data_IF_361457158690
#
_entry.id   IF_361457158690
#
_cell.length_a   1.000
_cell.length_b   1.000
_cell.length_c   1.000
_cell.angle_alpha   90.00
_cell.angle_beta   90.00
_cell.angle_gamma   90.00
#
_symmetry.space_group_name_H-M   'P 1'
#
loop_
_entity.id
_entity.type
_entity.pdbx_description
1 polymer ?
#
# COMPACT_ATOMS: atom_id res chain seq x y z
N UNK A 1 -8.46 -18.61 -22.94
CA UNK A 1 -8.40 -18.01 -21.35
C UNK A 1 -8.75 -16.85 -21.02
N UNK A 2 -9.93 -16.69 -20.42
CA UNK A 2 -10.88 -15.70 -20.27
C UNK A 2 -8.78 -14.77 -18.75
N UNK A 3 -9.41 -13.85 -19.10
CA UNK A 3 -8.09 -12.80 -18.29
C UNK A 3 -9.23 -11.99 -17.80
N UNK A 4 -8.60 -11.70 -16.25
CA UNK A 4 -9.06 -10.63 -15.70
C UNK A 4 -8.03 -9.79 -15.30
N UNK A 5 -8.68 -8.35 -15.61
CA UNK A 5 -7.97 -7.44 -15.72
C UNK A 5 -7.72 -6.14 -15.04
N UNK A 6 -6.91 -5.71 -14.07
CA UNK A 6 -6.99 -4.70 -13.30
C UNK A 6 -6.92 -2.79 -14.09
N UNK A 7 -7.43 -2.01 -14.04
CA UNK A 7 -7.00 -1.11 -15.12
C UNK A 7 -7.57 0.44 -14.81
N UNK A 8 -6.26 0.93 -14.94
CA UNK A 8 -7.19 2.61 -14.60
C UNK A 8 -8.07 3.30 -16.18
N UNK A 9 -9.45 3.26 -15.54
CA UNK A 9 -10.49 3.96 -16.27
C UNK A 9 -10.26 5.04 -17.12
N UNK A 10 -9.30 5.80 -16.52
CA UNK A 10 -9.27 7.22 -16.69
C UNK A 10 -7.81 7.52 -17.62
N UNK A 11 -6.97 6.61 -17.71
CA UNK A 11 -5.85 6.56 -18.74
C UNK A 11 -5.97 5.68 -19.66
N UNK A 12 -6.77 4.43 -19.38
CA UNK A 12 -7.25 3.34 -19.99
C UNK A 12 -5.69 2.55 -20.10
N UNK A 13 -4.72 2.22 -19.44
CA UNK A 13 -3.43 1.46 -18.83
C UNK A 13 -4.18 0.52 -18.46
N UNK A 14 -4.07 -0.86 -19.53
CA UNK A 14 -4.40 -2.36 -19.18
C UNK A 14 -3.59 -3.02 -18.26
N UNK A 15 -2.58 -2.51 -17.74
CA UNK A 15 -1.08 -3.35 -17.43
C UNK A 15 -0.73 -2.63 -15.75
N UNK A 16 -2.20 -2.42 -15.05
CA UNK A 16 -1.85 -1.44 -13.68
C UNK A 16 -1.65 -3.04 -12.80
N UNK A 17 -2.05 -3.92 -12.88
CA UNK A 17 -2.15 -4.98 -11.96
C UNK A 17 -3.01 -6.34 -12.94
N UNK A 18 -1.92 -7.92 -12.56
CA UNK A 18 -2.75 -8.91 -13.37
C UNK A 18 -3.04 -9.68 -12.11
N UNK A 19 -4.20 -9.97 -12.62
CA UNK A 19 -5.02 -10.84 -11.91
C UNK A 19 -4.75 -12.40 -12.20
N UNK A 20 -5.07 -12.91 -10.82
CA UNK A 20 -4.60 -14.05 -10.82
C UNK A 20 -5.72 -15.25 -9.68
N UNK A 21 -5.59 -16.09 -9.75
CA UNK A 21 -6.26 -16.83 -8.92
C UNK A 21 -5.97 -16.56 -7.47
N UNK A 22 -4.81 -16.31 -7.38
CA UNK A 22 -4.37 -16.18 -5.45
C UNK A 22 -4.63 -14.58 -5.33
N UNK A 23 -4.95 -13.69 -6.22
CA UNK A 23 -5.12 -12.45 -6.45
C UNK A 23 -6.33 -12.33 -5.07
N UNK A 24 -6.18 -10.90 -4.78
CA UNK A 24 -6.91 -10.55 -2.88
C UNK A 24 -8.67 -10.05 -3.57
N UNK A 25 -9.47 -10.44 -3.50
CA UNK A 25 -10.94 -9.39 -3.45
C UNK A 25 -10.81 -8.28 -1.91
N UNK A 26 -11.44 -7.24 -2.51
CA UNK A 26 -11.95 -6.24 -0.94
C UNK A 26 -12.37 -6.92 -0.08
N UNK A 27 -12.97 -8.20 -0.17
CA UNK A 27 -13.94 -8.77 0.90
C UNK A 27 -12.65 -9.72 1.91
N UNK A 28 -11.52 -9.73 1.61
CA UNK A 28 -10.25 -11.11 1.94
C UNK A 28 -10.15 -11.97 1.44
N UNK A 29 -10.94 -12.63 0.64
CA UNK A 29 -10.71 -13.68 -0.07
C UNK A 29 -10.06 -13.24 -1.69
N UNK A 30 -9.69 -14.81 -1.63
CA UNK A 30 -8.53 -14.98 -3.19
C UNK A 30 -9.70 -15.05 -4.41
N UNK A 31 -9.34 -14.62 -5.56
CA UNK A 31 -10.19 -15.01 -6.89
C UNK A 31 -10.67 -16.49 -6.76
N UNK A 32 -9.85 -17.32 -6.25
CA UNK A 32 -10.39 -18.44 -6.54
C UNK A 32 -11.67 -18.51 -5.92
N UNK A 33 -11.98 -18.44 -4.88
CA UNK A 33 -13.10 -18.06 -4.03
C UNK A 33 -14.52 -17.46 -4.62
N UNK A 34 -14.20 -16.83 -6.03
CA UNK A 34 -14.81 -16.20 -6.62
C UNK A 34 -15.58 -16.61 -7.81
N UNK A 35 -17.41 -17.26 -8.00
CA UNK A 35 -17.58 -18.15 -9.14
C UNK A 35 -18.58 -17.15 -9.94
N UNK A 36 -18.69 -16.82 -11.30
CA UNK A 36 -19.55 -16.34 -12.18
C UNK A 36 -20.88 -17.43 -11.75
N UNK A 37 -21.98 -16.66 -11.69
CA UNK A 37 -23.02 -17.29 -11.52
C UNK A 37 -23.87 -17.87 -13.06
N UNK A 38 -23.51 -17.09 -13.96
CA UNK A 38 -23.94 -17.26 -15.07
C UNK A 38 -22.31 -16.72 -16.13
N UNK A 39 -22.19 -17.77 -17.13
CA UNK A 39 -21.14 -17.84 -18.02
C UNK A 39 -20.86 -16.10 -18.32
N UNK A 40 -22.00 -15.58 -19.01
CA UNK A 40 -21.56 -14.28 -19.41
C UNK A 40 -22.46 -13.07 -17.80
N UNK A 41 -21.75 -13.44 -16.81
CA UNK A 41 -22.40 -12.42 -15.64
C UNK A 41 -20.86 -11.37 -15.61
N UNK A 42 -21.24 -9.97 -15.33
CA UNK A 42 -20.02 -9.52 -15.59
C UNK A 42 -19.10 -9.38 -14.34
N UNK A 43 -19.31 -9.99 -13.29
CA UNK A 43 -19.44 -9.89 -12.20
C UNK A 43 -19.23 -11.26 -11.32
N UNK A 44 -18.20 -11.80 -10.47
CA UNK A 44 -17.93 -13.29 -9.70
C UNK A 44 -18.62 -13.04 -8.51
N UNK A 45 -19.56 -13.42 -7.93
CA UNK A 45 -19.42 -13.44 -6.74
C UNK A 45 -18.87 -14.47 -5.62
N UNK A 46 -18.75 -14.25 -4.90
CA UNK A 46 -18.12 -14.78 -3.28
C UNK A 46 -18.49 -15.85 -2.94
N UNK A 47 -18.13 -17.39 -2.66
CA UNK A 47 -18.87 -18.63 -2.23
C UNK A 47 -18.96 -17.98 -0.71
N UNK A 48 -17.84 -17.73 -0.01
CA UNK A 48 -17.66 -17.77 1.27
C UNK A 48 -18.24 -16.34 2.49
N UNK A 49 -18.74 -15.40 1.16
CA UNK A 49 -19.29 -14.00 1.86
C UNK A 49 -20.37 -13.47 0.81
N UNK A 50 -21.15 -12.18 1.46
CA UNK A 50 -21.75 -11.12 0.64
C UNK A 50 -21.48 -10.99 -0.62
N UNK A 51 -20.34 -10.69 -0.66
CA UNK A 51 -19.50 -10.11 -1.62
C UNK A 51 -19.83 -10.29 -3.04
N UNK A 52 -20.69 -9.12 -3.63
CA UNK A 52 -21.44 -9.31 -5.11
C UNK A 52 -20.57 -9.27 -6.51
N UNK A 53 -18.94 -8.92 -6.62
CA UNK A 53 -18.72 -8.68 -7.07
C UNK A 53 -17.05 -8.65 -6.57
N UNK A 54 -16.22 -9.18 -7.78
CA UNK A 54 -14.91 -8.94 -7.25
C UNK A 54 -14.53 -8.10 -7.30
N UNK A 55 -13.87 -7.36 -6.41
CA UNK A 55 -12.80 -5.81 -6.84
C UNK A 55 -11.35 -6.49 -6.33
N UNK A 56 -10.19 -5.92 -6.97
CA UNK A 56 -8.75 -6.35 -6.59
C UNK A 56 -8.69 -5.31 -5.54
N UNK A 57 -7.85 -6.24 -4.56
CA UNK A 57 -7.01 -5.14 -3.72
C UNK A 57 -5.61 -6.00 -3.64
N UNK A 58 -4.53 -4.63 -3.38
CA UNK A 58 -3.41 -5.45 -2.85
C UNK A 58 -3.20 -5.94 -2.03
N UNK A 59 -2.20 -7.35 -2.00
CA UNK A 59 -1.75 -8.52 -0.94
C UNK A 59 -0.88 -8.17 -0.10
N UNK A 60 0.13 -7.37 -0.90
CA UNK A 60 1.52 -7.42 0.12
C UNK A 60 1.93 -5.79 0.03
N UNK A 61 2.58 -5.15 0.75
CA UNK A 61 2.87 -3.75 0.45
C UNK A 61 4.14 -3.14 -0.47
N UNK A 62 4.41 -4.35 -0.98
CA UNK A 62 5.61 -4.27 -2.15
C UNK A 62 4.49 -3.54 -3.73
N UNK A 63 3.09 -4.37 -3.61
CA UNK A 63 2.10 -4.20 -4.68
C UNK A 63 2.20 -2.65 -4.76
N UNK A 64 2.02 -2.04 -3.45
CA UNK A 64 1.96 -0.69 -3.48
C UNK A 64 2.77 1.09 -3.41
N UNK A 65 3.83 0.34 -3.61
CA UNK A 65 5.39 1.22 -3.23
C UNK A 65 5.93 0.95 -1.83
N UNK A 66 4.96 0.12 -0.69
CA UNK A 66 5.70 0.53 0.45
C UNK A 66 6.55 -0.82 0.83
N UNK A 67 7.23 -0.86 -0.66
CA UNK A 67 8.71 -1.70 -0.70
C UNK A 67 9.74 -2.27 0.78
N UNK A 68 9.50 -0.97 1.66
CA UNK A 68 10.28 -0.62 2.96
C UNK A 68 9.90 -0.94 4.06
N UNK A 69 8.34 -1.45 4.14
CA UNK A 69 7.63 -1.97 5.32
C UNK A 69 8.08 -3.39 5.72
N UNK A 70 8.49 -4.45 5.13
CA UNK A 70 8.78 -5.44 5.61
C UNK A 70 10.05 -5.53 5.84
N UNK A 71 10.80 -4.85 5.90
CA UNK A 71 12.32 -4.99 6.32
C UNK A 71 12.49 -3.94 7.48
N UNK A 72 11.18 -3.64 8.05
CA UNK A 72 11.12 -3.09 9.63
C UNK A 72 11.07 -4.72 10.33
N UNK A 73 12.12 -4.46 11.77
CA UNK A 73 11.76 -5.40 12.80
C UNK A 73 10.01 -4.97 13.45
N UNK A 74 9.94 -6.54 13.25
CA UNK A 74 8.61 -6.42 13.80
C UNK A 74 7.54 -6.59 12.82
N UNK A 75 7.71 -5.99 11.69
CA UNK A 75 6.79 -6.45 10.62
C UNK A 75 6.21 -7.72 10.20
N UNK A 76 4.71 -7.58 10.24
CA UNK A 76 4.61 -8.89 9.84
C UNK A 76 3.41 -8.78 8.76
N UNK A 77 3.87 -9.09 7.20
CA UNK A 77 3.02 -9.45 5.84
C UNK A 77 1.55 -10.21 5.90
N UNK A 78 1.47 -10.94 6.51
CA UNK A 78 0.14 -11.03 7.01
C UNK A 78 -0.97 -11.04 7.34
N UNK A 79 -0.77 -9.60 8.08
CA UNK A 79 -1.50 -8.80 8.84
C UNK A 79 -1.32 -7.43 8.13
N UNK A 80 -0.85 -7.76 6.96
CA UNK A 80 -0.79 -6.15 6.48
C UNK A 80 -2.28 -6.23 5.25
N UNK A 81 -2.78 -4.81 5.19
CA UNK A 81 -3.96 -4.62 4.61
C UNK A 81 -3.93 -3.41 4.02
N UNK A 82 -4.42 -3.18 2.68
CA UNK A 82 -4.55 -1.76 2.00
C UNK A 82 -5.18 -0.79 2.70
N UNK A 83 -3.96 0.65 3.21
CA UNK A 83 -5.14 1.10 3.97
C UNK A 83 -5.93 2.12 3.11
N UNK A 84 -7.14 2.69 3.78
CA UNK A 84 -7.63 4.00 3.64
C UNK A 84 -7.09 4.89 4.21
N UNK A 85 -7.65 6.36 3.16
CA UNK A 85 -7.18 7.08 4.44
C UNK A 85 -7.74 7.52 5.95
N UNK A 86 -8.54 6.89 6.04
CA UNK A 86 -9.24 6.85 7.08
C UNK A 86 -8.12 5.85 8.21
N UNK A 87 -7.06 5.69 7.59
CA UNK A 87 -6.04 4.91 8.18
C UNK A 87 -7.13 3.06 8.63
N UNK A 88 -7.73 2.90 8.29
CA UNK A 88 -7.96 1.75 8.96
C UNK A 88 -7.54 0.64 7.59
N UNK A 89 -7.82 -0.75 7.73
CA UNK A 89 -7.59 -1.85 6.45
C UNK A 89 -8.64 -1.73 5.64
N UNK A 90 -8.51 -2.27 4.43
CA UNK A 90 -9.81 -2.54 3.57
C UNK A 90 -10.89 -3.43 4.09
N UNK A 91 -10.56 -4.23 5.15
CA UNK A 91 -11.41 -5.20 5.77
C UNK A 91 -12.31 -4.75 7.15
N UNK A 92 -11.65 -3.67 7.28
CA UNK A 92 -12.48 -3.30 8.23
C UNK A 92 -13.99 -2.23 7.58
N UNK A 93 -13.38 -2.21 5.66
CA UNK A 93 -14.72 -1.73 4.94
C UNK A 93 -15.54 -2.97 4.98
N UNK A 94 -16.81 -2.41 5.03
CA UNK A 94 -18.29 -2.86 3.74
C UNK A 94 -17.64 -3.17 2.45
N UNK A 95 -18.05 -4.44 2.15
CA UNK A 95 -17.78 -5.70 0.93
C UNK A 95 -18.59 -5.12 0.04
N UNK A 96 -19.34 -3.87 -0.26
CA UNK A 96 -20.54 -3.36 -1.28
C UNK A 96 -19.95 -1.99 -1.32
N UNK A 97 -20.30 -1.55 -2.54
CA UNK A 97 -20.01 -0.23 -2.62
C UNK A 97 -21.17 0.75 -1.98
N UNK A 98 -20.54 1.52 -0.89
CA UNK A 98 -19.41 2.78 -1.92
C UNK A 98 -18.20 2.23 -0.55
N UNK A 99 -18.01 1.02 0.00
CA UNK A 99 -17.05 0.32 1.26
C UNK A 99 -16.84 1.26 1.93
N UNK A 100 -18.40 1.71 2.47
CA UNK A 100 -18.12 2.83 3.94
C UNK A 100 -16.93 1.65 5.02
N UNK A 101 -16.40 2.31 6.13
CA UNK A 101 -15.56 2.16 6.89
C UNK A 101 -16.97 1.45 7.94
N UNK A 102 -16.47 0.65 8.91
CA UNK A 102 -16.97 0.07 10.13
C UNK A 102 -16.95 0.80 11.09
N UNK A 103 -15.51 1.00 11.30
CA UNK A 103 -15.22 1.61 12.56
C UNK A 103 -15.14 3.05 13.03
N UNK A 104 -15.27 4.16 11.89
CA UNK A 104 -15.43 5.47 11.66
C UNK A 104 -16.62 5.81 10.77
N UNK A 105 -16.88 7.27 10.94
CA UNK A 105 -17.65 7.59 9.83
C UNK A 105 -17.12 7.72 8.49
N UNK A 106 -16.29 7.66 8.08
CA UNK A 106 -15.32 7.34 6.45
C UNK A 106 -16.53 6.38 5.47
N UNK A 107 -16.94 7.72 4.38
CA UNK A 107 -18.03 7.36 3.71
C UNK A 107 -17.80 6.68 2.19
N UNK A 108 -16.53 6.17 2.14
CA UNK A 108 -16.01 5.45 1.04
C UNK A 108 -14.92 5.36 1.38
N UNK A 109 -14.43 3.98 0.69
CA UNK A 109 -12.96 3.65 0.83
C UNK A 109 -12.22 4.40 -0.44
N UNK A 110 -11.29 5.16 0.76
CA UNK A 110 -10.46 5.73 -0.11
C UNK A 110 -8.65 5.34 -0.35
N UNK A 111 -8.16 4.47 -1.19
CA UNK A 111 -6.90 4.29 -1.47
C UNK A 111 -5.73 5.38 -0.45
N UNK A 112 -5.30 5.27 0.63
CA UNK A 112 -3.49 5.75 0.76
C UNK A 112 -3.06 5.59 0.00
N UNK A 113 -2.16 4.47 -0.78
CA UNK A 113 -1.84 4.70 -1.49
C UNK A 113 -2.36 4.52 -2.85
N UNK A 114 -1.23 4.46 -3.75
CA UNK A 114 -1.62 5.01 -5.32
C UNK A 114 -1.22 3.67 -6.13
N UNK A 115 -1.23 3.52 -7.36
CA UNK A 115 -0.99 2.51 -8.06
C UNK A 115 0.43 2.84 -8.74
N UNK A 116 1.28 1.80 -8.76
CA UNK A 116 2.50 2.29 -8.78
C UNK A 116 2.75 2.43 -10.81
N UNK A 117 1.79 1.72 -11.45
CA UNK A 117 2.03 1.99 -12.99
C UNK A 117 1.33 3.22 -13.62
N UNK A 118 0.49 3.66 -12.87
CA UNK A 118 -0.09 4.92 -13.42
C UNK A 118 -0.43 6.15 -12.50
N UNK A 119 0.29 6.11 -11.35
CA UNK A 119 -0.30 6.81 -10.35
C UNK A 119 -1.55 7.02 -9.74
N UNK A 120 -2.57 6.22 -10.38
CA UNK A 120 -3.83 6.88 -9.55
C UNK A 120 -4.48 5.83 -8.64
N UNK A 121 -5.47 6.31 -8.15
CA UNK A 121 -6.54 5.98 -6.53
C UNK A 121 -6.84 5.01 -7.09
N UNK A 122 -6.86 3.92 -6.17
CA UNK A 122 -7.73 2.65 -6.28
C UNK A 122 -9.27 2.68 -6.66
N UNK A 123 -9.52 3.89 -6.75
CA UNK A 123 -11.29 4.50 -7.06
C UNK A 123 -10.73 4.13 -8.51
N UNK A 124 -9.90 5.03 -8.84
CA UNK A 124 -10.00 5.06 -10.84
C UNK A 124 -9.63 3.74 -11.23
N UNK A 125 -9.71 2.74 -10.75
CA UNK A 125 -9.34 1.69 -11.55
C UNK A 125 -10.61 0.87 -11.39
N UNK A 126 -10.37 -0.14 -12.71
CA UNK A 126 -11.66 -1.15 -12.95
C UNK A 126 -11.39 -2.41 -12.73
N UNK A 127 -12.32 -3.30 -12.48
CA UNK A 127 -11.87 -5.32 -12.46
C UNK A 127 -12.76 -5.28 -13.50
N UNK A 128 -12.01 -5.86 -14.41
CA UNK A 128 -12.68 -5.95 -15.92
C UNK A 128 -12.70 -7.57 -16.31
N UNK A 129 -13.84 -8.46 -16.54
CA UNK A 129 -13.55 -9.46 -17.38
C UNK A 129 -13.56 -9.05 -18.70
N UNK A 130 -12.45 -9.80 -19.26
CA UNK A 130 -12.51 -9.85 -20.84
C UNK A 130 -12.08 -10.90 -21.41
N UNK A 131 -12.95 -11.81 -22.54
CA UNK A 131 -12.36 -12.70 -23.48
C UNK A 131 -11.05 -12.32 -24.34
N UNK A 132 -10.17 -13.44 -24.87
CA UNK A 132 -9.53 -12.95 -25.72
C UNK A 132 -10.55 -12.71 -27.16
N UNK A 133 -11.28 -12.78 -26.88
CA UNK A 133 -12.08 -12.42 -28.27
C UNK A 133 -12.31 -10.82 -28.15
N UNK A 134 -12.83 -10.80 -27.30
CA UNK A 134 -13.06 -8.83 -26.99
C UNK A 134 -11.95 -8.05 -27.01
N UNK A 135 -10.90 -8.83 -26.31
CA UNK A 135 -9.35 -8.01 -27.04
C UNK A 135 -9.10 -7.53 -28.08
N UNK A 136 -9.09 -9.06 -28.74
CA UNK A 136 -8.56 -9.24 -30.47
C UNK A 136 -9.75 -8.27 -31.11
N UNK A 137 -10.80 -8.17 -30.61
CA UNK A 137 -11.33 -7.38 -31.42
C UNK A 137 -10.94 -5.81 -31.19
N UNK A 138 -10.74 -5.40 -29.76
CA UNK A 138 -10.73 -4.46 -29.47
C UNK A 138 -9.34 -3.30 -29.94
N UNK A 139 -8.48 -4.64 -30.82
CA UNK A 139 -6.89 -4.20 -31.10
C UNK A 139 -5.60 -4.02 -29.80
N UNK A 140 -6.38 -5.23 -28.73
CA UNK A 140 -5.67 -5.41 -27.55
C UNK A 140 -4.46 -6.59 -27.20
N UNK A 141 -3.55 -6.29 -26.84
CA UNK A 141 -2.98 -7.32 -26.89
C UNK A 141 -3.28 -8.82 -26.35
N UNK A 142 -3.12 -9.80 -26.56
CA UNK A 142 -3.70 -10.99 -26.74
C UNK A 142 -2.30 -12.47 -26.16
N UNK A 143 -2.32 -13.29 -25.72
CA UNK A 143 -1.64 -14.32 -26.36
C UNK A 143 -0.14 -13.85 -25.15
N UNK A 144 1.34 -14.24 -25.92
CA UNK A 144 2.04 -13.58 -25.55
C UNK A 144 2.29 -12.53 -25.29
N UNK A 145 2.09 -11.82 -25.90
CA UNK A 145 2.13 -10.40 -26.03
C UNK A 145 1.46 -9.41 -24.67
N UNK A 146 0.37 -10.26 -24.54
CA UNK A 146 -0.42 -9.97 -23.37
C UNK A 146 0.54 -10.62 -22.02
N UNK A 147 1.99 -11.55 -22.29
CA UNK A 147 2.75 -11.53 -20.73
C UNK A 147 3.38 -10.56 -20.30
N UNK A 148 3.68 -10.45 -18.79
CA UNK A 148 4.96 -9.23 -18.59
C UNK A 148 6.12 -9.70 -19.14
N UNK A 149 6.87 -8.10 -19.61
CA UNK A 149 8.14 -8.47 -20.35
C UNK A 149 7.72 -8.79 -21.57
N UNK A 150 6.86 -8.72 -22.31
CA UNK A 150 6.72 -9.11 -24.09
C UNK A 150 7.30 -8.28 -24.70
N UNK A 151 7.41 -7.19 -24.66
CA UNK A 151 8.64 -6.46 -25.18
C UNK A 151 9.93 -6.70 -24.95
N UNK A 152 10.29 -7.14 -23.81
CA UNK A 152 11.74 -7.79 -24.01
C UNK A 152 11.95 -9.30 -23.08
N UNK A 153 12.47 -9.97 -24.46
CA UNK A 153 12.43 -11.31 -24.52
C UNK A 153 13.67 -12.34 -23.46
N UNK A 154 14.95 -11.17 -23.74
CA UNK A 154 15.76 -11.53 -22.96
C UNK A 154 15.24 -11.94 -21.42
N UNK A 155 14.85 -10.70 -20.78
CA UNK A 155 14.33 -10.47 -19.27
C UNK A 155 13.11 -11.41 -19.25
N UNK A 156 11.95 -11.56 -20.09
CA UNK A 156 11.12 -12.91 -20.45
C UNK A 156 11.45 -13.89 -19.90
N UNK A 157 12.66 -14.48 -20.50
CA UNK A 157 13.26 -15.71 -20.54
C UNK A 157 13.89 -16.03 -19.38
N UNK A 158 14.44 -15.07 -18.28
CA UNK A 158 15.11 -15.16 -17.36
C UNK A 158 14.50 -15.60 -16.45
N UNK A 159 13.05 -14.72 -16.51
CA UNK A 159 11.92 -14.87 -15.35
C UNK A 159 11.06 -15.65 -15.34
N UNK A 160 10.85 -16.38 -16.59
CA UNK A 160 9.73 -17.08 -16.87
C UNK A 160 10.28 -18.34 -17.39
N UNK A 161 11.61 -18.57 -17.52
CA UNK A 161 12.24 -19.85 -17.94
C UNK A 161 12.09 -21.06 -16.93
N UNK A 162 11.66 -22.19 -17.31
CA UNK A 162 11.46 -23.53 -16.62
C UNK A 162 12.87 -24.02 -16.01
N UNK A 163 13.20 -23.74 -14.72
CA UNK A 163 14.30 -24.02 -14.34
C UNK A 163 14.87 -25.29 -14.83
N UNK A 164 15.95 -25.92 -15.95
CA UNK A 164 16.39 -26.90 -16.27
C UNK A 164 17.15 -27.75 -15.14
N UNK A 165 16.90 -28.39 -14.31
CA UNK A 165 17.70 -29.77 -12.87
C UNK A 165 18.42 -29.10 -12.29
N UNK A 166 18.11 -27.65 -11.61
CA UNK A 166 18.59 -26.72 -10.56
C UNK A 166 18.39 -26.79 -9.62
N UNK A 167 18.91 -28.06 -8.32
CA UNK A 167 18.38 -27.78 -7.24
C UNK A 167 18.12 -26.71 -6.36
N UNK A 168 17.02 -26.44 -5.65
CA UNK A 168 16.47 -24.93 -5.02
C UNK A 168 17.94 -24.11 -4.54
N UNK A 169 18.25 -23.14 -4.95
CA UNK A 169 19.16 -22.38 -4.01
C UNK A 169 18.15 -21.98 -2.74
N UNK A 170 19.14 -22.83 -1.91
CA UNK A 170 18.64 -22.21 -0.19
C UNK A 170 18.18 -21.03 -0.54
N UNK A 171 17.26 -20.21 0.52
CA UNK A 171 16.90 -18.63 0.42
C UNK A 171 18.66 -18.02 0.82
N UNK A 172 19.19 -16.56 0.24
CA UNK A 172 19.37 -16.21 0.92
C UNK A 172 19.17 -15.26 2.21
N UNK A 173 19.15 -15.70 2.97
CA UNK A 173 18.80 -15.21 4.16
C UNK A 173 17.51 -16.10 4.58
N UNK A 174 17.78 -17.47 4.94
CA UNK A 174 17.28 -18.32 5.97
C UNK A 174 17.45 -17.35 7.49
N UNK A 175 16.19 -17.07 8.27
CA UNK A 175 16.12 -16.32 9.17
C UNK A 175 17.94 -16.43 10.27
N UNK A 176 18.25 -15.55 10.81
CA UNK A 176 19.25 -15.22 11.42
C UNK A 176 18.48 -15.36 12.87
N UNK A 177 17.80 -16.24 13.70
CA UNK A 177 16.75 -16.57 14.88
C UNK A 177 18.75 -16.09 15.59
N UNK A 178 18.64 -14.71 15.79
CA UNK A 178 19.74 -14.32 17.12
C UNK A 178 19.35 -15.31 17.92
N UNK A 179 20.10 -16.35 18.65
CA UNK A 179 19.98 -16.91 19.74
C UNK A 179 19.95 -15.48 20.71
N UNK A 180 19.30 -15.13 21.14
CA UNK A 180 19.57 -14.50 22.42
C UNK A 180 20.40 -15.16 23.28
N UNK A 181 21.96 -14.51 23.41
CA UNK A 181 22.69 -15.17 24.47
C UNK A 181 22.37 -14.68 25.66
N UNK A 182 22.50 -15.59 26.96
CA UNK A 182 22.43 -15.36 28.33
C UNK A 182 22.99 -14.00 28.52
N UNK A 183 22.87 -13.36 29.27
CA UNK A 183 22.78 -12.03 29.79
C UNK A 183 24.00 -11.97 30.68
N UNK A 184 25.31 -11.77 30.70
CA UNK A 184 26.61 -11.81 31.37
C UNK A 184 26.27 -10.44 31.93
N UNK A 185 26.20 -10.47 33.03
CA UNK A 185 26.17 -9.41 33.94
C UNK A 185 27.68 -8.65 34.22
N UNK A 186 27.84 -7.38 33.86
CA UNK A 186 29.50 -6.63 33.75
C UNK A 186 29.15 -5.84 32.78
N UNK A 187 29.16 -4.54 32.95
CA UNK A 187 29.49 -3.65 33.59
C UNK A 187 30.45 -2.36 33.36
N UNK A 188 29.53 -1.18 33.43
CA UNK A 188 29.33 0.14 33.31
C UNK A 188 27.98 0.85 33.25
N UNK A 189 27.51 1.08 34.47
CA UNK A 189 26.36 1.63 34.83
C UNK A 189 26.45 2.43 36.17
N UNK A 190 26.23 3.86 35.69
CA UNK A 190 26.62 4.42 36.86
C UNK A 190 25.27 4.06 37.96
N UNK A 191 24.80 4.59 39.10
CA UNK A 191 24.30 4.37 39.81
C UNK A 191 22.92 5.18 40.18
N UNK A 192 22.02 5.32 40.08
CA UNK A 192 20.39 5.56 40.24
C UNK A 192 20.42 6.85 41.05
N UNK A 193 21.67 7.10 42.21
CA UNK A 193 21.77 8.41 42.67
C UNK A 193 22.31 9.64 42.18
N UNK A 194 22.65 9.46 40.92
CA UNK A 194 23.86 10.43 40.37
C UNK A 194 23.22 10.60 39.03
N UNK A 195 21.99 11.11 39.09
CA UNK A 195 20.97 11.29 38.05
C UNK A 195 20.42 12.87 38.63
N UNK A 196 21.01 14.33 38.40
CA UNK A 196 20.08 15.12 38.42
C UNK A 196 18.90 15.57 38.23
N UNK A 197 17.68 15.98 38.76
CA UNK A 197 16.87 16.36 38.69
C UNK A 197 16.39 17.45 37.07
N UNK A 198 15.23 17.18 36.93
CA UNK A 198 14.35 17.53 35.65
C UNK A 198 14.52 19.56 35.69
N UNK A 199 14.87 19.64 37.42
CA UNK A 199 14.64 21.26 37.90
C UNK A 199 16.52 21.82 37.56
N UNK A 200 17.04 21.15 37.29
CA UNK A 200 18.29 21.43 37.65
C UNK A 200 19.51 21.67 36.04
N UNK A 201 18.43 21.05 35.31
CA UNK A 201 18.84 21.30 33.80
C UNK A 201 18.28 22.42 32.96
N UNK A 202 17.35 22.87 33.87
CA UNK A 202 16.45 24.47 33.04
C UNK A 202 17.66 25.65 33.48
N UNK A 203 18.75 25.94 34.45
CA UNK A 203 19.25 27.06 34.90
C UNK A 203 21.26 26.75 34.52
N UNK A 204 21.12 26.99 32.74
CA UNK A 204 23.05 27.13 32.83
C UNK A 204 22.73 28.06 31.59
N UNK A 205 22.17 28.69 30.97
CA UNK A 205 22.84 29.63 29.59
C UNK A 205 22.53 31.25 29.53
N UNK A 206 23.05 32.07 30.43
CA UNK A 206 23.00 33.08 30.78
C UNK A 206 24.42 33.88 31.41
N UNK A 207 25.47 34.29 30.05
CA UNK A 207 26.06 34.87 30.15
C UNK A 207 26.83 35.33 28.91
N UNK A 208 26.49 36.55 28.40
CA UNK A 208 26.59 36.74 27.51
C UNK A 208 25.29 38.93 26.89
N UNK A 209 26.27 39.86 27.70
CA UNK A 209 26.36 41.04 27.05
C UNK A 209 26.15 41.64 26.03
N UNK A 210 25.39 42.03 25.59
CA UNK A 210 25.52 43.30 24.57
C UNK A 210 24.52 44.14 24.50
N UNK A 211 24.49 45.38 24.82
CA UNK A 211 23.40 46.52 24.95
C UNK A 211 23.59 47.03 23.76
N UNK A 212 22.27 48.09 23.39
CA UNK A 212 21.85 49.00 22.50
C UNK A 212 20.77 48.47 21.42
N UNK A 213 19.87 48.45 20.75
CA UNK A 213 19.64 49.88 21.51
C UNK A 213 17.57 49.86 20.92
N UNK A 214 17.29 50.85 21.97
CA UNK A 214 15.65 51.23 21.71
C UNK A 214 15.16 52.09 20.85
N UNK A 215 14.43 51.48 19.78
CA UNK A 215 13.73 52.68 19.43
C UNK A 215 11.85 51.77 18.60
N UNK A 216 11.47 52.56 19.39
CA UNK A 216 9.19 52.25 19.58
C UNK A 216 9.13 52.47 17.44
N UNK A 217 8.05 52.01 17.63
CA UNK A 217 7.42 51.91 16.67
C UNK A 217 5.82 52.10 16.66
N UNK A 218 4.85 52.96 16.71
CA UNK A 218 3.95 53.09 17.23
C UNK A 218 2.30 52.20 16.23
N UNK A 219 1.45 51.96 17.39
CA UNK A 219 0.12 51.38 16.49
C UNK A 219 -0.46 51.97 15.54
N UNK A 220 -0.69 52.15 14.40
CA UNK A 220 -1.64 52.74 13.47
C UNK A 220 -3.31 52.25 13.57
N UNK A 221 -3.94 52.90 14.26
CA UNK A 221 -5.37 52.64 14.12
C UNK A 221 -6.33 52.37 13.04
N UNK A 222 -7.01 51.77 13.10
CA UNK A 222 -8.23 51.63 11.90
C UNK A 222 -8.76 52.59 11.84
N UNK A 223 -9.25 53.63 10.28
CA UNK A 223 -10.22 54.08 10.07
C UNK A 223 -10.53 54.07 8.59
N UNK A 224 -11.86 53.73 8.10
CA UNK A 224 -12.30 53.73 7.30
C UNK A 224 -12.99 54.97 6.49
N UNK A 225 -13.04 55.12 4.74
CA UNK A 225 -13.84 55.44 4.49
C UNK A 225 -14.08 55.31 2.78
N UNK A 226 -15.18 54.54 2.70
CA UNK A 226 -15.52 55.01 1.03
C UNK A 226 -15.30 56.24 0.43
N UNK A 227 -16.10 56.96 -0.48
CA UNK A 227 -17.07 56.29 -2.07
C UNK A 227 -16.02 57.17 -3.14
N UNK A 228 -16.22 56.01 -4.25
CA UNK A 228 -17.22 56.57 -5.55
C UNK A 228 -17.71 55.01 -6.19
#
# INVERSE_FOLDING_TARGET
QSLMVWRNSTSGQDFCARVGSGSRCFCGHDYSSHKYIKPNSPNSVCVDCDCKAFAFVPKRPEEVGDYWLPRRRGFNVHNWRAECRCKHGHDSHATKPPYRCKSCGCSSYQSKWCCLVCDGTWADHETLWETKDERARDGRPVGDAFLPLSHDVDLSELVFAKPRGKKPREPIGAERSVKLMPKHLGGLGMLPSDVPSFAERVVGSAKGTNQQALTAVPRLTSRAARPF
#
